data_IF_488552285324
#
_entry.id   IF_488552285324
#
_cell.length_a   1.000
_cell.length_b   1.000
_cell.length_c   1.000
_cell.angle_alpha   90.00
_cell.angle_beta   90.00
_cell.angle_gamma   90.00
#
_symmetry.space_group_name_H-M   'P 1'
#
loop_
_entity.id
_entity.type
_entity.pdbx_description
1 polymer ?
#
# COMPACT_ATOMS: atom_id res chain seq x y z
N UNK A 1 41.38 6.92 10.48
CA UNK A 1 40.00 5.89 10.05
C UNK A 1 38.87 7.05 9.28
N UNK A 2 38.37 6.94 8.33
CA UNK A 2 37.76 7.52 7.92
C UNK A 2 36.32 6.95 8.30
N UNK A 3 35.84 8.15 8.81
CA UNK A 3 34.25 8.50 9.05
C UNK A 3 33.45 8.65 7.92
N UNK A 4 33.01 7.85 6.78
CA UNK A 4 31.99 8.48 5.98
C UNK A 4 31.12 8.25 6.53
N UNK A 5 30.94 9.98 6.49
CA UNK A 5 29.23 9.93 6.93
C UNK A 5 28.25 9.20 6.01
N UNK A 6 27.17 8.54 6.47
CA UNK A 6 26.23 8.06 5.58
C UNK A 6 25.98 9.10 4.48
N UNK A 7 25.23 8.86 3.25
CA UNK A 7 25.01 9.65 2.36
C UNK A 7 23.44 9.98 3.19
N UNK A 8 22.92 9.34 4.18
CA UNK A 8 21.61 9.68 4.25
C UNK A 8 21.52 10.05 6.19
N UNK A 9 22.74 10.30 6.58
CA UNK A 9 22.56 10.21 8.30
C UNK A 9 21.90 11.47 8.45
N UNK A 10 21.59 12.56 7.85
CA UNK A 10 20.28 12.73 8.36
C UNK A 10 18.84 13.27 7.98
N UNK A 11 18.54 11.66 7.17
CA UNK A 11 17.38 11.50 6.69
C UNK A 11 16.58 10.50 7.46
N UNK A 12 15.40 11.02 7.84
CA UNK A 12 14.16 10.34 8.76
C UNK A 12 13.52 9.44 7.97
N UNK A 13 13.23 8.52 7.63
CA UNK A 13 12.27 7.43 7.28
C UNK A 13 10.89 6.88 8.09
N UNK A 14 10.28 7.53 7.76
CA UNK A 14 8.57 7.19 8.56
C UNK A 14 8.28 5.68 7.86
N UNK A 15 7.81 4.81 8.43
CA UNK A 15 7.39 3.33 8.58
C UNK A 15 5.75 3.54 8.31
N UNK A 16 4.93 3.87 7.24
CA UNK A 16 3.31 3.61 7.23
C UNK A 16 3.10 2.27 7.49
N UNK A 17 3.25 1.48 8.48
CA UNK A 17 2.93 0.19 8.89
C UNK A 17 3.56 0.20 10.33
N UNK A 18 2.61 -1.16 10.34
CA UNK A 18 3.08 -2.17 11.83
C UNK A 18 3.68 -3.50 12.30
N UNK A 19 3.61 -3.94 12.99
CA UNK A 19 3.87 -5.77 12.97
C UNK A 19 5.19 -5.95 12.25
N UNK A 20 5.34 -7.02 12.33
CA UNK A 20 6.99 -7.42 11.64
C UNK A 20 7.46 -6.77 10.42
N UNK A 21 6.34 -6.41 9.57
CA UNK A 21 7.00 -5.67 8.13
C UNK A 21 7.57 -4.33 8.34
N UNK A 22 6.87 -3.80 9.64
CA UNK A 22 8.01 -2.36 10.14
C UNK A 22 9.09 -2.56 10.82
N UNK A 23 9.12 -3.53 11.53
CA UNK A 23 10.69 -3.95 12.31
C UNK A 23 11.76 -4.57 11.19
N UNK A 24 11.08 -5.02 9.92
CA UNK A 24 11.74 -5.57 9.20
C UNK A 24 12.65 -4.36 8.45
N UNK A 25 11.39 -3.30 7.83
CA UNK A 25 11.98 -2.03 7.45
C UNK A 25 13.20 -1.56 8.33
N UNK A 26 12.70 -1.24 9.46
CA UNK A 26 13.37 -0.35 10.33
C UNK A 26 14.63 -0.82 10.76
N UNK A 27 15.00 -1.94 10.59
CA UNK A 27 16.16 -2.74 10.62
C UNK A 27 16.97 -2.31 9.86
N UNK A 28 16.46 -2.35 8.56
CA UNK A 28 17.18 -2.16 7.71
C UNK A 28 17.53 -0.87 7.02
N UNK A 29 16.83 0.49 7.55
CA UNK A 29 16.61 1.50 7.32
C UNK A 29 17.93 1.91 8.69
N UNK A 30 17.81 1.57 9.75
CA UNK A 30 19.03 1.59 10.25
C UNK A 30 20.81 1.13 10.19
N UNK A 31 20.46 0.08 9.50
CA UNK A 31 21.54 -0.30 8.84
C UNK A 31 22.38 0.19 7.97
N UNK A 32 21.35 1.17 6.94
CA UNK A 32 21.33 1.99 6.08
C UNK A 32 21.73 3.34 6.69
N UNK A 33 22.14 3.49 8.10
CA UNK A 33 22.03 5.05 8.97
C UNK A 33 21.02 5.65 8.41
N UNK A 34 19.88 5.30 8.05
CA UNK A 34 18.39 6.18 8.83
C UNK A 34 18.33 6.37 9.80
N UNK A 35 17.96 7.64 10.29
CA UNK A 35 16.70 7.38 11.64
C UNK A 35 15.72 6.94 11.11
N UNK A 36 14.71 6.59 11.73
CA UNK A 36 13.44 5.65 11.62
C UNK A 36 12.43 6.01 12.95
N UNK A 37 11.44 6.52 11.92
CA UNK A 37 10.17 7.08 12.61
C UNK A 37 8.47 5.90 12.71
N UNK A 38 8.68 5.21 13.78
CA UNK A 38 7.41 4.55 13.60
C UNK A 38 6.33 5.19 14.02
N UNK A 39 4.89 4.45 13.38
CA UNK A 39 3.70 5.31 13.96
C UNK A 39 2.96 4.33 14.68
N UNK A 40 1.96 4.40 15.58
CA UNK A 40 1.40 3.31 16.18
C UNK A 40 -0.32 3.78 17.02
N UNK A 41 -0.75 3.12 17.41
CA UNK A 41 -1.98 2.86 17.97
C UNK A 41 -1.98 2.42 19.53
N UNK A 42 -2.37 3.03 20.43
CA UNK A 42 -2.41 2.72 21.92
C UNK A 42 -2.53 0.98 21.96
N UNK A 43 -3.01 0.69 21.23
CA UNK A 43 -2.77 -0.84 21.52
C UNK A 43 -1.45 -1.72 20.82
N UNK A 44 -0.86 -0.93 19.99
CA UNK A 44 0.88 -1.09 19.70
C UNK A 44 1.65 -0.55 20.32
N UNK A 45 1.14 0.42 21.51
CA UNK A 45 2.62 0.77 22.25
C UNK A 45 3.64 0.02 22.73
N UNK A 46 3.59 -1.21 22.92
CA UNK A 46 4.86 -2.45 23.09
C UNK A 46 5.24 -2.97 22.26
N UNK A 47 4.66 -2.62 20.66
CA UNK A 47 4.82 -3.37 19.70
C UNK A 47 6.38 -3.03 19.08
N UNK A 48 6.93 -4.27 18.83
CA UNK A 48 8.23 -4.49 18.62
C UNK A 48 8.68 -3.18 17.53
N UNK A 49 7.93 -2.68 16.32
CA UNK A 49 8.05 -1.93 15.39
C UNK A 49 8.06 -0.71 16.35
N UNK A 50 7.26 0.10 17.19
CA UNK A 50 8.09 0.98 18.03
C UNK A 50 8.67 1.26 19.01
N UNK A 51 9.10 0.11 19.71
CA UNK A 51 10.30 -0.03 20.69
C UNK A 51 11.69 -0.34 20.07
N UNK A 52 11.37 -0.57 19.18
CA UNK A 52 12.98 -0.50 17.80
C UNK A 52 13.26 0.81 16.61
N UNK A 53 12.26 1.30 16.63
CA UNK A 53 12.37 2.37 15.79
C UNK A 53 13.42 4.00 16.94
N UNK A 54 14.01 5.00 15.87
CA UNK A 54 14.20 6.38 16.98
C UNK A 54 13.47 6.99 17.46
N UNK A 55 12.82 7.49 16.88
CA UNK A 55 10.83 7.87 17.04
C UNK A 55 10.13 7.23 17.14
N UNK A 56 9.34 7.29 17.69
CA UNK A 56 7.76 6.63 17.88
C UNK A 56 6.40 7.64 17.90
N UNK A 57 5.41 8.02 16.79
CA UNK A 57 3.97 8.89 16.90
C UNK A 57 3.46 8.26 17.63
N UNK A 58 2.44 8.88 18.20
CA UNK A 58 0.61 7.94 18.65
C UNK A 58 0.14 8.88 17.32
N UNK A 59 -0.47 7.88 16.32
CA UNK A 59 -1.64 7.94 15.32
C UNK A 59 -2.63 8.56 16.13
N UNK A 60 -3.44 9.72 15.67
CA UNK A 60 -4.62 10.17 15.79
C UNK A 60 -5.59 9.12 15.58
N UNK A 61 -6.49 8.71 16.23
CA UNK A 61 -7.88 7.63 16.38
C UNK A 61 -9.07 8.31 15.18
N UNK A 62 -8.33 8.90 14.30
CA UNK A 62 -9.67 9.48 12.84
C UNK A 62 -9.64 8.37 12.14
N UNK A 63 -11.06 8.84 11.51
CA UNK A 63 -11.58 7.65 10.27
C UNK A 63 -10.49 7.94 9.34
N UNK A 64 -10.73 7.15 8.33
CA UNK A 64 -9.95 7.49 6.92
C UNK A 64 -10.21 8.27 6.52
N UNK A 65 -10.01 9.68 6.03
CA UNK A 65 -10.20 10.54 4.92
C UNK A 65 -11.02 10.16 3.65
N UNK A 66 -12.78 9.95 4.35
CA UNK A 66 -13.21 9.63 3.38
C UNK A 66 -13.98 10.82 2.68
N UNK A 67 -13.63 11.03 1.46
CA UNK A 67 -14.25 12.01 0.34
C UNK A 67 -15.56 11.06 -0.28
N UNK A 68 -16.64 11.05 0.45
CA UNK A 68 -18.05 10.55 0.34
C UNK A 68 -18.75 9.92 1.81
N UNK A 69 -19.72 9.40 1.13
CA UNK A 69 -21.33 9.29 2.01
C UNK A 69 -20.85 7.79 3.23
N UNK A 70 -19.58 7.30 3.40
CA UNK A 70 -19.57 6.49 4.40
C UNK A 70 -18.67 7.27 4.87
N UNK A 71 -18.93 7.71 6.04
CA UNK A 71 -18.30 7.61 7.26
C UNK A 71 -18.01 6.74 8.13
N UNK A 72 -16.46 5.74 8.13
CA UNK A 72 -16.38 4.82 8.19
C UNK A 72 -15.49 5.29 9.55
N UNK A 73 -16.10 4.84 10.62
CA UNK A 73 -16.33 5.15 12.79
C UNK A 73 -14.80 4.85 12.61
N UNK A 74 -14.36 6.25 13.25
CA UNK A 74 -13.48 5.94 14.19
C UNK A 74 -12.94 4.98 14.60
N UNK A 75 -11.74 4.46 14.68
CA UNK A 75 -11.37 2.85 14.88
C UNK A 75 -9.29 3.12 15.48
N UNK A 76 -8.60 2.56 15.69
CA UNK A 76 -7.48 2.06 16.00
C UNK A 76 -6.76 1.30 14.21
N UNK A 77 -7.84 0.53 14.47
CA UNK A 77 -7.16 -0.29 12.87
C UNK A 77 -7.45 0.29 11.87
N UNK A 78 -8.45 1.58 11.79
CA UNK A 78 -8.52 2.69 10.71
C UNK A 78 -7.54 3.67 10.80
N UNK A 79 -7.16 3.72 11.83
CA UNK A 79 -6.36 5.03 12.10
C UNK A 79 -4.37 4.75 11.25
N UNK A 80 -4.34 3.42 10.74
CA UNK A 80 -3.45 3.72 9.71
C UNK A 80 -3.55 3.36 8.38
N UNK A 81 -5.08 3.65 8.12
CA UNK A 81 -5.34 4.24 6.81
C UNK A 81 -5.65 5.84 6.63
N UNK A 82 -5.58 6.72 7.72
CA UNK A 82 -5.70 7.97 7.81
C UNK A 82 -4.72 8.65 6.71
N UNK A 83 -4.10 8.90 5.48
CA UNK A 83 -3.36 9.51 4.91
C UNK A 83 -2.94 10.95 5.46
N UNK A 84 -4.11 11.79 5.65
CA UNK A 84 -3.87 13.29 6.36
C UNK A 84 -2.96 12.85 7.75
N UNK A 85 -3.43 12.15 8.07
CA UNK A 85 -2.75 12.40 9.62
C UNK A 85 -1.31 11.92 9.61
N UNK A 86 -0.90 10.77 8.41
CA UNK A 86 0.12 10.05 8.57
C UNK A 86 1.09 11.70 7.89
N UNK A 87 0.83 12.11 6.93
CA UNK A 87 1.36 13.72 6.24
C UNK A 87 1.55 14.71 7.36
N UNK A 88 0.30 14.65 8.10
CA UNK A 88 0.70 16.04 9.64
C UNK A 88 1.99 15.53 10.21
N UNK A 89 1.86 14.11 10.63
CA UNK A 89 3.31 13.55 10.81
C UNK A 89 4.41 13.67 10.60
N UNK A 90 4.78 13.18 9.12
CA UNK A 90 5.41 13.65 8.61
C UNK A 90 6.12 14.88 8.03
N UNK A 91 5.05 15.79 8.47
CA UNK A 91 5.69 17.38 8.49
C UNK A 91 6.29 17.76 9.57
N UNK A 92 6.01 16.92 10.93
CA UNK A 92 6.18 17.81 12.34
C UNK A 92 7.66 17.00 12.41
N UNK A 93 7.86 15.88 12.24
CA UNK A 93 8.92 15.03 12.34
C UNK A 93 9.84 15.50 11.77
N UNK A 94 10.00 15.98 10.43
CA UNK A 94 11.01 16.27 9.44
C UNK A 94 11.04 14.92 8.38
N UNK A 95 10.12 13.99 8.33
CA UNK A 95 10.23 12.72 7.68
C UNK A 95 10.96 13.36 6.33
N UNK A 96 11.85 12.51 5.73
CA UNK A 96 12.50 12.79 4.41
C UNK A 96 11.70 11.71 3.23
N UNK A 97 11.47 10.26 4.01
CA UNK A 97 11.01 9.01 3.35
C UNK A 97 10.14 8.11 3.98
N UNK A 98 9.30 7.98 3.05
CA UNK A 98 8.05 7.06 3.41
C UNK A 98 7.55 5.72 3.19
N UNK A 99 7.84 5.15 3.67
CA UNK A 99 7.99 3.20 3.17
C UNK A 99 6.69 2.92 3.87
N UNK A 100 5.72 2.76 2.58
CA UNK A 100 4.22 2.12 2.96
C UNK A 100 4.41 0.25 3.93
N UNK A 101 5.17 -0.22 3.78
CA UNK A 101 5.43 -1.40 3.83
C UNK A 101 4.26 -2.71 2.88
N UNK A 102 3.84 -3.50 3.47
CA UNK A 102 2.60 -3.96 2.09
C UNK A 102 0.63 -3.72 3.04
N UNK A 103 -0.11 -3.88 2.69
CA UNK A 103 -1.00 -3.78 3.17
C UNK A 103 -1.41 -2.22 2.99
N UNK A 104 -2.72 -2.08 4.28
CA UNK A 104 -2.88 -0.48 4.40
C UNK A 104 -2.74 0.11 3.32
N UNK A 105 -2.04 1.06 3.01
CA UNK A 105 -1.64 2.35 2.38
C UNK A 105 -0.64 2.01 0.93
N UNK A 106 -0.47 1.03 1.05
CA UNK A 106 0.54 0.33 0.02
C UNK A 106 0.27 0.64 -1.44
N UNK A 107 -1.28 0.19 -1.57
CA UNK A 107 -1.66 -0.05 -3.02
C UNK A 107 -2.22 1.46 -3.10
N UNK A 108 -2.61 2.26 -2.12
CA UNK A 108 -3.33 3.64 -2.69
C UNK A 108 -2.22 4.97 -3.47
N UNK A 109 -2.31 4.50 -4.40
CA UNK A 109 -1.63 5.71 -5.14
C UNK A 109 -2.16 7.23 -4.95
N UNK A 110 -3.34 7.60 -4.62
CA UNK A 110 -3.11 8.79 -3.89
C UNK A 110 -2.61 8.84 -2.87
N UNK A 111 -2.01 8.26 -1.80
CA UNK A 111 -1.48 8.42 -0.86
C UNK A 111 -0.30 8.34 -1.11
N UNK A 112 0.42 7.74 -2.02
CA UNK A 112 1.77 7.75 -2.74
C UNK A 112 2.19 9.18 -3.34
N UNK A 113 0.95 9.57 -4.05
CA UNK A 113 0.92 11.05 -4.80
C UNK A 113 0.63 12.05 -3.60
N UNK A 114 0.26 12.00 -2.50
CA UNK A 114 0.48 12.98 -1.56
C UNK A 114 1.66 13.22 -0.64
N UNK A 115 2.25 12.07 -0.87
CA UNK A 115 3.44 11.95 -0.55
C UNK A 115 4.57 12.98 -1.08
N UNK A 116 4.41 12.46 -2.30
CA UNK A 116 5.15 13.46 -3.73
C UNK A 116 5.46 14.55 -3.66
N UNK A 117 3.89 15.25 -3.60
CA UNK A 117 3.22 16.82 -3.26
C UNK A 117 3.65 17.29 -2.17
N UNK A 118 3.73 16.84 -0.71
CA UNK A 118 4.38 17.09 0.26
C UNK A 118 5.95 17.06 0.13
N UNK A 119 6.61 17.21 -0.96
CA UNK A 119 8.02 17.17 -0.92
C UNK A 119 8.66 15.79 -0.37
N UNK A 120 8.16 14.98 0.15
CA UNK A 120 8.47 13.86 0.35
C UNK A 120 8.93 12.89 -0.80
N UNK A 121 10.21 11.82 -0.41
CA UNK A 121 10.57 10.82 -0.99
C UNK A 121 9.32 9.32 -0.78
N UNK A 122 8.77 8.97 -1.61
CA UNK A 122 7.80 7.71 -1.57
C UNK A 122 8.71 6.75 -1.98
N UNK A 123 8.80 5.61 -0.99
CA UNK A 123 10.10 4.56 -1.27
C UNK A 123 8.57 3.38 -1.87
N UNK A 124 8.37 3.22 -2.81
CA UNK A 124 7.47 2.16 -3.47
C UNK A 124 7.74 2.82 -5.27
N UNK A 125 6.80 2.18 -6.06
CA UNK A 125 6.51 2.02 -7.40
C UNK A 125 5.86 3.47 -7.42
N UNK A 126 6.09 4.42 -8.75
CA UNK A 126 5.45 5.68 -9.06
C UNK A 126 3.70 5.44 -8.55
N UNK A 127 2.64 7.02 -8.46
CA UNK A 127 1.67 6.74 -8.13
C UNK A 127 1.02 6.51 -9.56
N UNK A 128 1.55 6.74 -10.61
CA UNK A 128 0.85 6.13 -11.82
C UNK A 128 1.17 4.79 -12.21
N UNK A 129 1.76 4.02 -11.42
CA UNK A 129 2.14 2.62 -11.82
C UNK A 129 0.84 1.99 -11.00
N UNK A 130 0.98 2.28 -9.50
CA UNK A 130 -0.09 1.59 -8.97
C UNK A 130 -1.29 1.87 -9.21
N UNK A 131 -1.53 2.92 -9.72
CA UNK A 131 -2.48 2.99 -10.40
C UNK A 131 -3.34 2.21 -11.07
N UNK A 132 -2.28 2.39 -12.00
CA UNK A 132 -2.63 1.45 -13.61
C UNK A 132 -2.47 -0.42 -13.07
N UNK A 133 -1.70 -0.68 -12.13
CA UNK A 133 -1.29 -2.12 -12.26
C UNK A 133 -2.38 -2.78 -10.76
N UNK A 134 -3.05 -1.48 -10.26
CA UNK A 134 -4.33 -1.58 -8.99
C UNK A 134 -5.87 -2.21 -9.96
N UNK A 135 -5.70 -1.77 -11.28
CA UNK A 135 -6.58 -2.90 -12.02
C UNK A 135 -6.39 -3.54 -12.78
N UNK A 136 -7.16 -5.16 -12.61
CA UNK A 136 -6.38 -6.02 -13.19
C UNK A 136 -6.63 -6.47 -14.40
N UNK A 137 -7.32 -5.89 -15.13
CA UNK A 137 -7.57 -5.82 -16.84
C UNK A 137 -6.42 -4.90 -17.08
N UNK A 138 -5.98 -3.88 -16.79
CA UNK A 138 -5.04 -2.56 -17.55
C UNK A 138 -3.49 -3.59 -16.68
N UNK A 139 -3.74 -4.19 -16.04
CA UNK A 139 -2.45 -4.87 -15.75
C UNK A 139 -2.08 -5.85 -16.83
N UNK A 140 -3.12 -6.53 -17.09
CA UNK A 140 -3.47 -7.60 -17.65
C UNK A 140 -2.80 -7.24 -19.28
N UNK A 141 -3.30 -6.21 -19.30
CA UNK A 141 -3.18 -5.96 -20.91
C UNK A 141 -1.73 -5.05 -20.82
N UNK A 142 -0.56 -4.38 -19.62
CA UNK A 142 0.33 -3.79 -19.76
C UNK A 142 1.18 -5.51 -20.05
N UNK A 143 0.80 -6.08 -18.95
CA UNK A 143 1.85 -7.13 -19.19
C UNK A 143 1.78 -8.20 -20.46
N UNK A 144 1.02 -8.72 -21.34
CA UNK A 144 0.58 -9.11 -22.79
C UNK A 144 1.63 -8.00 -23.74
N UNK A 145 1.65 -6.72 -23.38
CA UNK A 145 2.30 -5.79 -23.89
C UNK A 145 3.53 -5.64 -24.11
N UNK A 146 4.37 -6.03 -22.64
CA UNK A 146 5.47 -6.26 -22.44
C UNK A 146 5.78 -7.63 -22.69
N UNK A 147 5.40 -8.85 -23.78
CA UNK A 147 5.40 -10.02 -24.16
C UNK A 147 5.57 -10.99 -22.76
N UNK A 148 4.90 -11.31 -21.91
CA UNK A 148 4.34 -11.50 -20.83
C UNK A 148 3.51 -12.36 -21.07
N UNK A 149 3.70 -14.03 -20.79
CA UNK A 149 2.57 -15.04 -20.79
C UNK A 149 1.76 -14.35 -19.50
N UNK A 150 0.20 -14.73 -19.13
CA UNK A 150 -0.97 -14.30 -18.86
C UNK A 150 -1.31 -15.66 -18.51
N UNK A 151 -2.00 -15.83 -18.00
CA UNK A 151 -3.14 -16.95 -17.78
C UNK A 151 -4.37 -16.60 -18.90
N UNK A 152 -4.82 -17.52 -19.45
CA UNK A 152 -6.19 -16.94 -20.04
C UNK A 152 -7.22 -16.37 -19.43
N UNK A 153 -7.87 -15.89 -20.01
CA UNK A 153 -8.98 -14.99 -19.58
C UNK A 153 -9.64 -13.65 -20.23
N UNK A 154 -10.25 -13.02 -19.89
CA UNK A 154 -11.52 -11.80 -21.00
C UNK A 154 -10.22 -11.10 -21.13
N UNK A 155 -10.25 -10.34 -22.28
CA UNK A 155 -9.48 -9.33 -22.93
C UNK A 155 -10.05 -8.05 -22.01
N UNK A 156 -11.32 -7.67 -21.39
CA UNK A 156 -11.52 -6.95 -21.19
C UNK A 156 -12.51 -7.23 -19.70
N UNK A 157 -13.15 -5.99 -19.38
CA UNK A 157 -13.79 -6.05 -18.34
C UNK A 157 -15.43 -6.56 -19.29
N UNK A 158 -16.00 -7.73 -18.37
CA UNK A 158 -17.41 -8.64 -18.41
C UNK A 158 -17.93 -7.42 -17.52
N UNK A 159 -19.17 -7.33 -18.26
CA UNK A 159 -20.57 -6.23 -18.07
C UNK A 159 -21.84 -6.53 -18.03
N UNK A 160 -22.25 -7.65 -18.57
CA UNK A 160 -23.41 -8.60 -18.20
C UNK A 160 -22.85 -9.88 -18.26
N UNK A 161 -23.95 -10.82 -17.78
CA UNK A 161 -23.91 -12.64 -17.85
C UNK A 161 -23.95 -13.02 -19.02
N UNK A 162 -24.46 -12.95 -19.88
CA UNK A 162 -24.23 -13.32 -21.38
C UNK A 162 -22.96 -13.34 -21.72
N UNK A 163 -22.38 -12.35 -21.81
CA UNK A 163 -20.56 -11.81 -22.12
C UNK A 163 -19.93 -12.93 -21.31
N UNK A 164 -20.36 -12.90 -19.58
CA UNK A 164 -19.48 -13.89 -18.86
C UNK A 164 -19.34 -15.24 -18.96
N UNK A 165 -20.71 -15.65 -19.55
CA UNK A 165 -21.13 -17.04 -20.23
C UNK A 165 -20.20 -17.34 -21.24
N UNK A 166 -20.14 -16.75 -22.19
CA UNK A 166 -19.44 -16.51 -23.93
C UNK A 166 -17.83 -16.97 -23.04
N UNK A 167 -17.31 -15.76 -22.24
CA UNK A 167 -16.32 -15.90 -22.60
C UNK A 167 -15.84 -17.38 -21.53
N UNK A 168 -16.83 -17.47 -20.63
CA UNK A 168 -16.79 -18.77 -19.79
C UNK A 168 -16.48 -20.01 -20.47
N UNK A 169 -17.16 -19.93 -21.91
CA UNK A 169 -17.26 -21.56 -22.45
C UNK A 169 -16.01 -21.42 -23.43
N UNK A 170 -15.78 -20.42 -23.73
CA UNK A 170 -14.26 -20.56 -24.36
C UNK A 170 -13.24 -20.30 -23.75
N UNK A 171 -12.86 -20.07 -22.70
CA UNK A 171 -12.10 -20.63 -21.42
C UNK A 171 -11.85 -22.29 -21.32
N UNK A 172 -12.91 -22.97 -21.43
CA UNK A 172 -13.24 -23.57 -20.55
C UNK A 172 -13.63 -23.49 -19.06
N UNK A 173 -14.27 -24.63 -18.36
CA UNK A 173 -14.43 -24.64 -17.28
C UNK A 173 -13.22 -25.05 -16.21
N UNK A 174 -12.68 -25.17 -15.18
CA UNK A 174 -13.31 -24.17 -14.18
C UNK A 174 -12.56 -22.89 -14.35
N UNK A 175 -13.85 -22.10 -14.24
CA UNK A 175 -13.13 -20.14 -14.53
C UNK A 175 -13.31 -19.68 -13.05
N UNK A 176 -12.88 -18.82 -12.95
CA UNK A 176 -12.91 -17.76 -11.35
C UNK A 176 -13.31 -16.36 -12.70
N UNK A 177 -14.57 -15.61 -11.36
CA UNK A 177 -14.58 -14.71 -11.55
C UNK A 177 -14.16 -13.99 -10.72
N UNK A 178 -13.31 -12.15 -10.68
CA UNK A 178 -12.90 -11.61 -10.05
C UNK A 178 -13.34 -10.12 -10.12
N UNK A 179 -13.66 -9.26 -8.91
CA UNK A 179 -14.18 -7.97 -9.15
C UNK A 179 -13.13 -7.33 -9.56
N UNK A 180 -13.64 -6.36 -10.37
CA UNK A 180 -12.47 -5.60 -10.92
C UNK A 180 -11.84 -4.69 -9.67
N UNK A 181 -11.96 -4.01 -8.92
CA UNK A 181 -11.34 -3.86 -7.97
C UNK A 181 -11.24 -4.42 -6.38
N UNK A 182 -11.44 -5.75 -6.69
CA UNK A 182 -11.13 -6.29 -5.69
C UNK A 182 -9.30 -6.83 -5.35
N UNK A 183 -9.38 -6.60 -3.70
CA UNK A 183 -7.74 -7.22 -3.77
C UNK A 183 -7.94 -8.12 -2.68
N UNK A 184 -6.94 -9.14 -1.97
CA UNK A 184 -6.44 -9.88 -1.17
C UNK A 184 -7.53 -11.45 -0.76
N UNK A 185 -7.92 -11.51 -2.64
CA UNK A 185 -8.84 -12.87 -2.50
C UNK A 185 -10.15 -12.63 -1.91
N UNK A 186 -10.80 -10.98 -2.32
CA UNK A 186 -12.32 -10.80 -1.92
C UNK A 186 -12.75 -10.55 -3.32
N UNK A 187 -14.09 -11.12 -3.30
CA UNK A 187 -14.69 -10.99 -4.87
C UNK A 187 -14.28 -11.42 -5.85
N UNK A 188 -14.12 -12.70 -5.39
CA UNK A 188 -13.45 -14.47 -6.08
C UNK A 188 -14.45 -14.92 -6.08
N UNK A 189 -15.11 -15.72 -7.16
CA UNK A 189 -15.70 -16.81 -7.18
C UNK A 189 -15.56 -17.89 -8.17
N UNK A 190 -15.62 -18.78 -7.87
CA UNK A 190 -15.22 -20.43 -8.60
C UNK A 190 -16.49 -21.07 -9.54
N UNK A 191 -16.42 -20.92 -10.62
CA UNK A 191 -17.64 -21.42 -11.46
C UNK A 191 -17.27 -22.05 -12.11
N UNK A 192 -17.90 -23.67 -11.62
CA UNK A 192 -17.28 -25.08 -11.95
C UNK A 192 -18.29 -25.85 -13.08
N UNK A 193 -19.31 -25.50 -13.48
CA UNK A 193 -20.13 -25.21 -14.88
C UNK A 193 -21.02 -24.02 -15.29
#
# INVERSE_FOLDING_TARGET
MDTSSSRYDDHKLLVANRGEIAVRIIRTAKRLGLKTVSIYTPSDALSPHVLQADEAVLLPIRGPDATGSEAQTASEATAYLSASAIIEICKAHAVALVHPGYGFLSENADFAQLVVDNGMTWLGPRPDVIRLMGIKHEARKVAVQAGLEVVPGSEGLITTEEEALEVARELGYPVILKATAGGGGMGLVICRD
#
